data_IF_013205106821
#
_entry.id   IF_013205106821
#
_cell.length_a   1.000
_cell.length_b   1.000
_cell.length_c   1.000
_cell.angle_alpha   90.00
_cell.angle_beta   90.00
_cell.angle_gamma   90.00
#
_symmetry.space_group_name_H-M   'P 1'
#
loop_
_entity.id
_entity.type
_entity.pdbx_description
1 polymer ?
#
# COMPACT_ATOMS: atom_id res chain seq x y z
N UNK A 1 -7.58 1.64 -8.73
CA UNK A 1 -6.35 0.88 -9.31
C UNK A 1 -5.22 0.78 -8.16
N UNK A 2 -5.09 -0.34 -7.94
CA UNK A 2 -4.21 -0.18 -6.69
C UNK A 2 -2.72 -0.03 -7.11
N UNK A 3 -1.74 0.18 -6.01
CA UNK A 3 -0.17 -0.01 -6.40
C UNK A 3 0.42 -0.11 -5.20
N UNK A 4 1.44 -0.78 -5.69
CA UNK A 4 2.26 -1.78 -4.32
C UNK A 4 3.77 -1.17 -4.37
N UNK A 5 4.09 -1.07 -3.53
CA UNK A 5 5.67 -0.27 -3.23
C UNK A 5 6.21 -1.40 -1.83
N UNK A 6 8.10 -1.96 -2.25
CA UNK A 6 8.48 -2.45 -0.86
C UNK A 6 9.79 -1.60 -0.25
N UNK A 7 9.67 -1.07 1.16
CA UNK A 7 10.92 -0.17 1.38
C UNK A 7 11.00 -1.21 2.83
N UNK A 8 12.62 -1.02 3.17
CA UNK A 8 13.05 -1.50 4.26
C UNK A 8 13.40 -0.55 5.23
N UNK A 9 13.26 -1.76 6.58
CA UNK A 9 13.47 -0.87 7.85
C UNK A 9 14.50 -1.04 8.76
N UNK A 10 15.15 -0.99 9.61
CA UNK A 10 15.91 -1.19 10.47
C UNK A 10 15.26 -1.76 11.84
N UNK A 11 15.28 -3.24 12.03
CA UNK A 11 14.86 -3.55 13.63
C UNK A 11 16.05 -4.72 14.18
N UNK A 12 16.45 -3.81 15.25
CA UNK A 12 17.66 -4.20 15.80
C UNK A 12 18.65 -4.42 15.12
N UNK A 13 18.97 -3.33 14.23
CA UNK A 13 20.68 -3.71 13.29
C UNK A 13 20.33 -4.80 12.31
N UNK A 14 19.24 -4.73 12.29
CA UNK A 14 18.83 -6.30 10.31
C UNK A 14 17.79 -5.84 10.05
N UNK A 15 17.99 -5.28 8.46
CA UNK A 15 16.94 -4.95 7.50
C UNK A 15 15.71 -5.99 7.37
N UNK A 16 14.66 -5.54 7.86
CA UNK A 16 13.25 -6.11 7.65
C UNK A 16 12.29 -5.20 6.29
N UNK A 17 11.44 -5.71 6.17
CA UNK A 17 10.64 -5.19 5.15
C UNK A 17 9.70 -4.97 5.66
N UNK A 18 8.99 -3.63 4.87
CA UNK A 18 7.66 -2.86 4.51
C UNK A 18 6.85 -2.87 3.42
N UNK A 19 5.59 -3.93 2.98
CA UNK A 19 4.82 -3.90 1.86
C UNK A 19 4.01 -3.21 2.09
N UNK A 20 3.43 -2.34 1.36
CA UNK A 20 2.06 -1.53 0.98
C UNK A 20 1.39 -1.53 -0.03
N UNK A 21 -0.15 -1.54 0.27
CA UNK A 21 -0.90 -1.48 -1.14
C UNK A 21 -1.85 -0.07 -0.96
N UNK A 22 -2.04 0.81 -1.80
CA UNK A 22 -2.67 2.08 -2.07
C UNK A 22 -3.34 2.20 -3.04
N UNK A 23 -5.03 2.00 -2.68
CA UNK A 23 -5.72 2.80 -4.02
C UNK A 23 -5.18 4.13 -4.41
N UNK A 24 -5.13 4.51 -5.17
CA UNK A 24 -4.81 5.32 -6.20
C UNK A 24 -6.09 6.70 -6.37
N UNK A 25 -7.30 5.91 -6.05
CA UNK A 25 -8.88 6.67 -6.38
C UNK A 25 -8.50 7.76 -5.06
N UNK A 26 -8.56 7.48 -4.03
CA UNK A 26 -8.15 8.20 -2.62
C UNK A 26 -7.61 8.42 -1.81
N UNK A 27 -6.04 7.91 -2.10
CA UNK A 27 -4.80 7.48 -1.64
C UNK A 27 -4.71 6.87 -0.57
N UNK A 28 -5.70 6.25 -0.46
CA UNK A 28 -5.87 4.93 1.29
C UNK A 28 -4.52 4.22 1.29
N UNK A 29 -4.24 3.80 2.25
CA UNK A 29 -3.50 2.78 2.67
C UNK A 29 -4.64 1.38 2.68
N UNK A 30 -4.31 0.56 2.10
CA UNK A 30 -5.84 -0.31 2.13
C UNK A 30 -5.25 -1.75 2.14
N UNK A 31 -3.89 -1.68 2.19
CA UNK A 31 -2.88 -3.32 2.31
C UNK A 31 -1.89 -2.93 2.74
N UNK A 32 -1.46 -3.87 4.18
CA UNK A 32 0.18 -3.31 4.02
C UNK A 32 0.97 -4.79 5.23
N UNK A 33 1.39 -4.86 4.88
CA UNK A 33 2.62 -6.13 5.86
C UNK A 33 3.54 -5.73 6.18
N UNK A 34 4.39 -5.85 7.02
CA UNK A 34 6.07 -6.03 7.82
C UNK A 34 6.54 -7.70 8.25
N UNK A 35 7.76 -7.72 7.45
CA UNK A 35 8.63 -9.09 8.36
C UNK A 35 10.19 -8.99 7.42
N UNK A 36 10.85 -10.04 8.23
CA UNK A 36 12.32 -10.01 8.13
C UNK A 36 12.57 -10.27 6.44
N UNK A 37 11.81 -11.03 5.68
CA UNK A 37 12.17 -12.00 4.25
C UNK A 37 11.61 -10.48 3.37
N UNK A 38 12.49 -10.72 2.45
CA UNK A 38 11.91 -9.86 0.95
C UNK A 38 11.15 -10.75 0.19
N UNK A 39 10.06 -11.79 0.55
CA UNK A 39 9.63 -12.39 -0.41
C UNK A 39 8.07 -12.61 -0.55
N UNK A 40 7.34 -13.05 -1.51
CA UNK A 40 6.51 -13.65 -2.21
C UNK A 40 5.48 -13.73 -0.92
N UNK A 41 5.63 -14.19 0.27
CA UNK A 41 5.20 -14.24 1.72
C UNK A 41 4.51 -12.91 2.48
N UNK A 42 4.96 -11.96 2.25
CA UNK A 42 5.58 -10.75 2.44
C UNK A 42 4.21 -9.66 1.53
N UNK A 43 4.11 -9.93 0.33
CA UNK A 43 3.45 -9.27 -0.70
C UNK A 43 1.80 -9.85 -0.36
N UNK A 44 1.97 -11.48 -0.49
CA UNK A 44 0.40 -12.22 0.11
C UNK A 44 0.02 -11.43 1.39
N UNK A 45 0.83 -11.25 2.59
CA UNK A 45 0.15 -10.91 3.79
C UNK A 45 -0.32 -9.38 3.83
N UNK A 46 0.34 -8.84 2.88
CA UNK A 46 -0.26 -7.27 2.63
C UNK A 46 -1.62 -7.13 1.91
N UNK A 47 -1.83 -8.14 0.78
CA UNK A 47 -2.87 -8.12 0.08
C UNK A 47 -4.46 -8.77 0.77
N UNK A 48 -3.65 -10.47 1.33
CA UNK A 48 -4.70 -10.45 2.38
C UNK A 48 -5.21 -9.80 3.69
N UNK A 49 -4.24 -8.50 3.67
CA UNK A 49 -5.18 -7.27 4.95
C UNK A 49 -6.27 -6.49 4.66
N UNK A 50 -5.88 -6.56 3.39
CA UNK A 50 -6.94 -5.70 2.38
C UNK A 50 -8.62 -6.06 2.99
N UNK A 51 -9.43 -5.13 3.61
CA UNK A 51 -10.23 -5.34 3.80
C UNK A 51 -11.35 -5.53 2.96
N UNK A 52 -11.46 -5.05 1.85
CA UNK A 52 -12.26 -4.55 0.93
C UNK A 52 -12.32 -5.79 0.24
N UNK A 53 -13.52 -6.02 -0.82
CA UNK A 53 -13.76 -7.32 -1.66
C UNK A 53 -12.42 -7.50 -2.76
N UNK A 54 -11.30 -8.37 -2.80
CA UNK A 54 -10.51 -7.79 -3.45
C UNK A 54 -10.92 -8.28 -5.30
N UNK A 55 -11.82 -8.86 -5.83
CA UNK A 55 -12.77 -8.60 -7.29
C UNK A 55 -13.10 -7.19 -7.38
N UNK A 56 -13.49 -6.31 -6.43
CA UNK A 56 -13.47 -5.01 -7.17
C UNK A 56 -12.13 -4.25 -7.40
N UNK A 57 -11.27 -5.07 -7.48
CA UNK A 57 -10.25 -4.27 -7.63
C UNK A 57 -9.99 -4.57 -9.52
N UNK A 58 -10.12 -3.83 -9.98
CA UNK A 58 -9.75 -4.25 -11.17
C UNK A 58 -8.11 -4.22 -12.16
N UNK A 59 -7.14 -3.43 -11.38
CA UNK A 59 -6.44 -3.21 -11.78
C UNK A 59 -5.11 -3.41 -10.96
N UNK A 60 -3.85 -3.92 -10.56
CA UNK A 60 -2.80 -3.75 -9.73
C UNK A 60 -1.62 -3.26 -10.25
N UNK A 61 -1.19 -2.42 -9.84
CA UNK A 61 -0.18 -1.69 -10.55
C UNK A 61 1.69 -2.04 -9.63
N UNK A 62 2.69 -2.98 -10.06
CA UNK A 62 3.89 -3.27 -9.38
C UNK A 62 4.61 -3.02 -10.05
N UNK A 63 6.09 -2.71 -9.33
CA UNK A 63 7.01 -2.49 -9.67
C UNK A 63 7.55 -3.81 -10.20
N UNK A 64 8.81 -4.29 -11.27
CA UNK A 64 9.06 -5.67 -11.92
C UNK A 64 10.20 -6.31 -10.72
N UNK A 65 9.91 -6.05 -9.81
CA UNK A 65 10.51 -6.85 -8.56
C UNK A 65 10.32 -8.34 -8.83
N UNK A 66 11.07 -8.88 -8.36
CA UNK A 66 11.31 -10.69 -8.25
C UNK A 66 10.01 -11.35 -7.40
N UNK A 67 10.49 -10.34 -6.11
CA UNK A 67 9.10 -10.55 -4.94
C UNK A 67 7.81 -10.49 -5.63
N UNK A 68 7.53 -9.75 -6.43
CA UNK A 68 6.36 -9.76 -6.92
C UNK A 68 6.18 -10.82 -8.63
N UNK A 69 7.49 -11.22 -9.36
CA UNK A 69 7.69 -12.01 -9.97
C UNK A 69 7.87 -13.32 -9.54
N UNK A 70 6.27 -13.93 -8.92
CA UNK A 70 6.19 -15.45 -8.59
C UNK A 70 5.00 -15.71 -8.88
N UNK A 71 4.61 -17.00 -9.48
CA UNK A 71 3.45 -17.70 -9.95
C UNK A 71 2.54 -17.91 -8.85
N UNK A 72 2.97 -17.79 -7.45
CA UNK A 72 1.80 -17.62 -5.93
C UNK A 72 1.56 -16.41 -6.52
N UNK A 73 1.97 -14.94 -6.78
CA UNK A 73 1.50 -13.78 -6.58
C UNK A 73 0.36 -13.91 -7.78
N UNK A 74 0.85 -14.51 -8.85
CA UNK A 74 0.06 -14.54 -10.01
C UNK A 74 -1.03 -15.19 -9.96
N UNK A 75 -1.08 -16.35 -9.64
CA UNK A 75 -2.26 -16.83 -9.16
C UNK A 75 -3.21 -16.47 -7.98
N UNK A 76 -3.08 -15.47 -7.37
CA UNK A 76 -3.56 -14.96 -6.21
C UNK A 76 -4.49 -13.66 -7.38
N UNK A 77 -3.93 -13.18 -7.70
CA UNK A 77 -4.25 -11.69 -8.80
C UNK A 77 -4.90 -12.72 -9.54
N UNK A 78 -5.00 -13.84 -9.96
CA UNK A 78 -5.68 -14.20 -11.29
C UNK A 78 -7.21 -14.53 -10.65
N UNK A 79 -7.06 -15.51 -9.40
CA UNK A 79 -8.02 -15.79 -8.21
C UNK A 79 -8.87 -14.77 -8.16
N UNK A 80 -8.91 -13.55 -8.08
CA UNK A 80 -9.30 -12.32 -7.59
C UNK A 80 -10.00 -11.52 -9.05
N UNK A 81 -9.43 -12.25 -9.88
CA UNK A 81 -9.52 -11.23 -11.59
C UNK A 81 -8.94 -10.13 -11.08
N UNK A 82 -7.80 -9.86 -10.71
CA UNK A 82 -7.40 -8.90 -10.88
C UNK A 82 -6.18 -8.42 -12.06
N UNK A 83 -6.28 -7.69 -12.79
CA UNK A 83 -5.56 -7.54 -13.98
C UNK A 83 -4.06 -6.59 -13.57
N UNK A 84 -2.97 -7.82 -14.06
CA UNK A 84 -1.37 -7.25 -13.04
C UNK A 84 -0.97 -5.78 -14.53
N UNK A 85 -0.82 -4.56 -14.33
CA UNK A 85 -0.22 -4.00 -14.96
C UNK A 85 1.76 -3.48 -14.32
N UNK A 86 2.22 -4.23 -15.13
CA UNK A 86 3.34 -4.02 -14.79
C UNK A 86 4.07 -2.35 -15.38
N UNK A 87 4.87 -2.28 -14.87
CA UNK A 87 5.81 -0.69 -15.61
C UNK A 87 5.39 -0.48 -16.72
N UNK A 88 4.45 0.13 -17.72
CA UNK A 88 4.29 0.93 -19.01
C UNK A 88 4.39 2.28 -18.56
N UNK A 89 4.48 2.91 -19.34
CA UNK A 89 4.40 4.20 -19.68
C UNK A 89 2.91 4.75 -19.90
N UNK A 90 2.09 4.83 -18.73
CA UNK A 90 0.32 4.71 -18.69
C UNK A 90 -0.06 5.18 -17.45
N UNK A 91 -0.31 6.68 -17.98
CA UNK A 91 -0.91 7.79 -16.95
C UNK A 91 0.10 8.11 -15.35
N UNK A 92 1.06 9.11 -16.11
CA UNK A 92 1.62 10.14 -14.92
C UNK A 92 1.14 10.30 -14.13
N UNK A 93 -0.47 10.82 -13.95
CA UNK A 93 -0.90 10.84 -12.85
C UNK A 93 -1.09 10.02 -11.90
N UNK A 94 -1.50 8.60 -11.99
CA UNK A 94 -1.25 7.99 -11.43
C UNK A 94 -0.36 7.19 -10.71
N UNK A 95 1.16 7.40 -11.71
CA UNK A 95 2.74 7.19 -10.87
C UNK A 95 2.79 8.55 -10.16
N UNK A 96 2.40 9.62 -10.44
CA UNK A 96 2.66 10.72 -9.40
C UNK A 96 1.75 10.73 -7.65
N UNK A 97 0.71 10.11 -8.13
CA UNK A 97 0.14 9.66 -7.07
C UNK A 97 0.75 8.54 -5.96
N UNK A 98 1.23 7.93 -6.98
CA UNK A 98 1.79 6.18 -5.48
C UNK A 98 3.17 6.60 -5.20
N UNK A 99 3.67 7.56 -6.12
CA UNK A 99 4.76 8.23 -5.58
C UNK A 99 4.97 8.53 -4.46
N UNK A 100 3.83 10.16 -4.39
CA UNK A 100 3.63 10.75 -3.66
C UNK A 100 3.60 10.39 -1.70
N UNK A 101 2.86 9.50 -2.37
CA UNK A 101 1.77 8.33 -1.09
C UNK A 101 3.29 7.62 -0.47
N UNK A 102 4.15 6.91 -1.53
CA UNK A 102 5.25 6.30 -0.78
C UNK A 102 6.29 6.91 -0.01
N UNK A 103 6.87 8.50 -0.65
CA UNK A 103 7.11 9.36 -0.57
C UNK A 103 6.69 10.04 1.34
N UNK A 104 5.55 9.52 1.05
CA UNK A 104 4.98 10.27 2.63
C UNK A 104 5.14 9.63 3.45
N UNK A 105 5.08 8.19 3.22
CA UNK A 105 5.17 7.07 4.13
C UNK A 105 6.87 7.18 4.70
N UNK A 106 7.91 6.91 3.48
CA UNK A 106 9.15 7.10 3.78
C UNK A 106 9.83 8.17 4.78
N UNK A 107 9.35 9.31 4.38
CA UNK A 107 9.68 10.95 5.22
C UNK A 107 9.18 10.55 6.57
N UNK A 108 7.53 10.18 7.07
CA UNK A 108 7.23 10.21 7.71
C UNK A 108 7.36 8.58 8.97
N UNK A 109 7.43 7.95 8.94
CA UNK A 109 7.70 6.37 8.77
C UNK A 109 8.83 5.82 9.14
N UNK A 110 9.47 5.93 8.02
CA UNK A 110 10.72 4.80 7.73
C UNK A 110 12.31 5.47 8.27
N UNK A 111 12.31 6.95 8.01
CA UNK A 111 13.21 7.90 7.74
C UNK A 111 13.29 8.20 9.28
N UNK A 112 15.32 7.76 9.45
CA UNK A 112 15.86 7.65 10.77
C UNK A 112 15.07 6.93 11.98
N UNK A 113 14.37 6.11 11.32
CA UNK A 113 13.58 5.26 12.82
C UNK A 113 14.21 3.86 12.58
N UNK A 114 14.88 3.18 13.98
CA UNK A 114 14.46 2.00 14.30
C UNK A 114 14.18 1.26 15.23
N UNK A 115 13.79 0.11 14.68
CA UNK A 115 12.46 -0.85 15.84
C UNK A 115 13.16 -1.69 16.62
N UNK A 116 13.11 -1.99 17.75
CA UNK A 116 13.73 -2.93 18.45
C UNK A 116 13.17 -4.84 17.84
N UNK A 117 12.10 -4.63 17.40
CA UNK A 117 11.57 -5.98 17.16
C UNK A 117 10.56 -5.90 16.52
N UNK A 118 10.45 -7.26 15.47
CA UNK A 118 9.67 -7.07 14.42
C UNK A 118 8.07 -6.79 15.11
N UNK A 119 7.53 -7.29 15.64
CA UNK A 119 6.34 -6.95 16.82
C UNK A 119 5.81 -5.50 16.67
N UNK A 120 7.25 -4.61 17.29
CA UNK A 120 6.90 -2.94 17.13
C UNK A 120 6.90 -2.71 16.04
N UNK A 121 7.63 -3.16 15.05
CA UNK A 121 7.51 -2.35 14.02
C UNK A 121 5.64 -2.81 13.33
N UNK A 122 5.73 -3.76 13.26
CA UNK A 122 4.34 -4.28 13.24
C UNK A 122 3.26 -3.12 13.58
N UNK A 123 3.29 -3.34 15.01
CA UNK A 123 1.83 -2.21 15.48
C UNK A 123 2.13 -1.17 15.34
N UNK A 124 3.34 -0.22 15.25
CA UNK A 124 3.77 1.05 14.90
C UNK A 124 3.33 1.06 13.50
N UNK A 125 3.32 0.01 12.56
CA UNK A 125 2.86 0.20 11.28
C UNK A 125 1.47 0.64 11.20
N UNK A 126 0.55 -0.44 12.04
CA UNK A 126 -0.57 -0.06 11.99
C UNK A 126 -1.12 1.32 12.52
N UNK A 127 -0.40 1.42 13.18
CA UNK A 127 -1.24 2.70 14.18
C UNK A 127 -0.56 3.93 12.81
N UNK A 128 0.20 3.98 12.45
CA UNK A 128 0.77 4.64 11.14
C UNK A 128 -0.27 5.12 10.55
N UNK A 129 -0.74 3.60 9.97
CA UNK A 129 -1.67 3.28 8.47
C UNK A 129 -3.40 4.10 9.14
N UNK A 130 -3.51 3.41 10.22
CA UNK A 130 -4.59 3.96 10.82
C UNK A 130 -4.54 5.50 11.38
N UNK A 131 -3.78 6.39 11.56
CA UNK A 131 -3.60 7.26 11.28
C UNK A 131 -3.51 8.03 10.39
N UNK A 132 -2.90 7.68 8.85
CA UNK A 132 -3.06 8.03 7.61
C UNK A 132 -4.08 8.18 7.06
N UNK A 133 -4.83 7.26 7.15
CA UNK A 133 -5.68 6.65 6.31
C UNK A 133 -7.40 7.59 7.07
N UNK A 134 -7.24 8.07 8.32
CA UNK A 134 -8.44 8.56 9.08
C UNK A 134 -8.37 10.03 10.06
N UNK A 135 -6.93 10.31 9.92
CA UNK A 135 -6.40 11.37 10.61
C UNK A 135 -5.79 12.36 9.78
N UNK A 136 -4.94 12.26 9.00
CA UNK A 136 -3.95 12.32 8.24
C UNK A 136 -4.71 13.12 7.59
N UNK A 137 -4.82 14.74 7.44
CA UNK A 137 -5.04 15.96 6.20
C UNK A 137 -4.34 15.78 4.88
N UNK A 138 -5.28 15.65 3.52
CA UNK A 138 -4.39 15.71 2.41
C UNK A 138 -4.88 16.81 1.54
N UNK A 139 -4.22 17.84 1.06
CA UNK A 139 -4.34 18.84 0.76
C UNK A 139 -4.92 18.35 -1.42
N UNK A 140 -4.72 17.31 -1.54
CA UNK A 140 -4.77 17.37 -3.01
C UNK A 140 -6.21 16.31 -2.89
N UNK A 141 -7.03 15.90 -1.75
CA UNK A 141 -7.80 15.69 -1.09
C UNK A 141 -9.09 16.42 -0.80
N UNK A 142 -8.79 17.76 -1.54
CA UNK A 142 -9.58 19.11 -0.59
C UNK A 142 -9.60 18.80 1.09
N UNK A 143 -8.49 18.91 1.61
CA UNK A 143 -8.46 19.31 2.72
C UNK A 143 -8.88 18.16 3.85
N UNK A 144 -9.69 16.69 3.52
CA UNK A 144 -10.20 16.00 3.94
C UNK A 144 -8.78 14.61 4.20
N UNK A 145 -9.42 13.47 4.68
CA UNK A 145 -8.43 12.63 4.84
C UNK A 145 -9.35 11.26 3.52
N UNK A 146 -8.39 9.90 3.44
CA UNK A 146 -8.75 9.31 2.35
C UNK A 146 -10.20 8.64 2.39
N UNK A 147 -10.06 7.98 3.63
CA UNK A 147 -11.37 7.77 3.83
C UNK A 147 -12.50 8.50 4.03
N UNK A 148 -12.95 9.88 4.49
CA UNK A 148 -13.60 10.61 4.14
C UNK A 148 -14.27 10.83 2.33
N UNK A 149 -13.07 11.39 1.57
CA UNK A 149 -12.70 11.65 0.12
C UNK A 149 -13.81 10.21 -0.37
N UNK A 150 -13.23 8.86 -0.17
CA UNK A 150 -14.19 7.94 -0.49
C UNK A 150 -15.11 8.06 -0.23
N UNK A 151 -15.58 7.73 1.29
CA UNK A 151 -17.70 8.03 1.97
C UNK A 151 -18.37 9.23 0.92
N UNK A 152 -17.42 10.25 0.87
CA UNK A 152 -18.16 11.61 0.23
C UNK A 152 -18.10 11.53 -1.11
N UNK A 153 -17.28 10.82 -1.89
CA UNK A 153 -17.66 10.14 -3.38
C UNK A 153 -18.54 9.19 -3.54
N UNK A 154 -19.03 8.36 -2.73
CA UNK A 154 -20.04 7.49 -2.51
C UNK A 154 -21.13 7.89 -2.39
N UNK A 155 -21.57 8.64 -1.68
CA UNK A 155 -22.35 9.47 -1.19
C UNK A 155 -22.93 10.29 -2.48
N UNK A 156 -22.46 10.90 -3.42
CA UNK A 156 -22.23 11.53 -4.40
C UNK A 156 -23.02 10.85 -5.21
N UNK A 157 -22.36 9.65 -5.40
CA UNK A 157 -22.71 8.44 -6.61
C UNK A 157 -24.42 7.56 -6.34
N UNK A 158 -24.32 7.75 -5.10
CA UNK A 158 -26.12 7.38 -4.46
C UNK A 158 -27.21 8.26 -4.51
N UNK A 159 -26.57 9.82 -4.96
CA UNK A 159 -27.53 10.86 -5.20
C UNK A 159 -27.96 10.67 -6.45
#
# INVERSE_FOLDING_TARGET
MLASDLTYVDVAGKWNYVCLFVDLFNREIIGYSAGANKDHRLVMKALASIPANLQEIAIFHTDRGKEFDNQVVDEALAAFQIERSLSSKGCSYDNAVAESTFKSFKTEFVNGRGFKHLQQLQLELADYVHWFNHCRIHENLNYITPIQFKENTLKKLSS
#
